data_IF_326894744931
#
_entry.id   IF_326894744931
#
_cell.length_a   1.000
_cell.length_b   1.000
_cell.length_c   1.000
_cell.angle_alpha   90.00
_cell.angle_beta   90.00
_cell.angle_gamma   90.00
#
_symmetry.space_group_name_H-M   'P 1'
#
loop_
_entity.id
_entity.type
_entity.pdbx_description
1 polymer ?
#
# COMPACT_ATOMS: atom_id res chain seq x y z
N UNK A 1 88.05 38.57 -7.36
CA UNK A 1 87.63 37.55 -8.37
C UNK A 1 86.36 37.55 -9.18
N UNK A 2 86.34 38.14 -10.17
CA UNK A 2 86.92 37.17 -11.73
C UNK A 2 85.11 37.00 -11.82
N UNK A 3 84.68 37.35 -13.21
CA UNK A 3 85.21 37.39 -14.78
C UNK A 3 83.87 37.82 -15.73
N UNK A 4 84.40 38.28 -16.33
CA UNK A 4 83.23 38.45 -17.63
C UNK A 4 82.85 36.97 -18.63
N UNK A 5 82.01 36.90 -18.99
CA UNK A 5 81.79 36.56 -20.43
C UNK A 5 80.46 35.88 -21.16
N UNK A 6 79.85 36.43 -21.77
CA UNK A 6 79.21 35.95 -23.15
C UNK A 6 78.54 34.82 -23.41
N UNK A 7 77.88 35.16 -24.83
CA UNK A 7 76.67 34.60 -25.17
C UNK A 7 76.80 33.34 -25.41
N UNK A 8 76.17 32.27 -26.02
CA UNK A 8 76.16 31.17 -26.89
C UNK A 8 73.85 31.41 -26.75
N UNK A 9 74.11 30.75 -28.13
CA UNK A 9 72.47 30.77 -28.91
C UNK A 9 72.30 29.07 -28.97
N UNK A 10 70.81 29.04 -29.25
CA UNK A 10 70.93 27.36 -29.51
C UNK A 10 69.11 27.47 -30.41
N UNK A 11 68.31 27.04 -30.87
CA UNK A 11 67.89 27.10 -31.94
C UNK A 11 66.64 27.35 -32.01
N UNK A 12 65.85 28.18 -32.83
CA UNK A 12 64.39 28.22 -32.98
C UNK A 12 63.75 26.63 -34.10
N UNK A 13 63.01 26.04 -33.05
CA UNK A 13 62.20 25.39 -33.59
C UNK A 13 61.13 25.84 -34.90
N UNK A 14 60.47 25.43 -36.11
CA UNK A 14 59.82 26.05 -37.05
C UNK A 14 58.16 25.79 -36.15
N UNK A 15 57.40 26.70 -36.48
CA UNK A 15 56.15 27.08 -36.60
C UNK A 15 55.50 25.79 -37.68
N UNK A 16 54.92 24.92 -37.02
CA UNK A 16 54.68 24.32 -37.38
C UNK A 16 52.68 24.55 -37.70
N UNK A 17 52.42 25.03 -38.45
CA UNK A 17 51.19 25.96 -39.03
C UNK A 17 49.93 24.65 -38.72
N UNK A 18 49.26 24.95 -37.73
CA UNK A 18 48.19 24.03 -37.46
C UNK A 18 47.22 24.22 -38.59
N UNK A 19 46.56 23.37 -39.30
CA UNK A 19 45.82 23.38 -40.88
C UNK A 19 44.95 23.47 -39.81
N UNK A 20 44.07 25.11 -40.71
CA UNK A 20 42.58 25.17 -40.70
C UNK A 20 41.90 24.07 -40.98
N UNK A 21 41.54 22.90 -40.68
CA UNK A 21 40.28 22.14 -40.72
C UNK A 21 39.21 23.44 -40.84
N UNK A 22 38.32 23.52 -42.13
CA UNK A 22 37.09 24.01 -42.01
C UNK A 22 35.83 23.83 -41.18
N UNK A 23 35.11 24.31 -40.91
CA UNK A 23 33.90 24.37 -40.15
C UNK A 23 33.02 23.67 -41.22
N UNK A 24 32.53 22.30 -41.17
CA UNK A 24 31.25 22.12 -41.63
C UNK A 24 30.79 21.04 -41.14
N UNK A 25 30.05 20.73 -40.37
CA UNK A 25 28.44 19.67 -40.05
C UNK A 25 28.57 20.10 -39.11
N UNK A 26 27.05 21.31 -38.96
CA UNK A 26 26.39 21.43 -37.45
C UNK A 26 25.65 20.27 -37.43
N UNK A 27 26.17 19.50 -35.80
CA UNK A 27 25.39 18.74 -34.88
C UNK A 27 24.65 19.50 -34.70
N UNK A 28 23.46 19.24 -34.37
CA UNK A 28 22.13 20.18 -33.72
C UNK A 28 22.88 19.78 -32.20
N UNK A 29 22.60 20.60 -31.38
CA UNK A 29 23.53 20.31 -29.76
C UNK A 29 22.18 19.05 -29.31
N UNK A 30 22.69 18.42 -28.68
CA UNK A 30 22.10 17.07 -28.48
C UNK A 30 20.98 17.70 -27.77
N UNK A 31 20.90 18.80 -26.90
CA UNK A 31 20.06 19.43 -25.77
C UNK A 31 18.54 19.77 -26.94
N UNK A 32 18.91 20.57 -27.66
CA UNK A 32 17.57 20.71 -29.36
C UNK A 32 16.99 19.12 -29.66
N UNK A 33 17.53 18.14 -29.65
CA UNK A 33 17.36 16.69 -30.25
C UNK A 33 16.03 16.47 -28.98
N UNK A 34 16.98 16.40 -27.55
CA UNK A 34 15.97 16.15 -26.74
C UNK A 34 14.72 17.08 -26.30
N UNK A 35 15.01 18.47 -26.54
CA UNK A 35 13.54 18.70 -26.30
C UNK A 35 13.04 18.80 -27.49
N UNK A 36 13.09 18.13 -28.46
CA UNK A 36 12.07 17.59 -29.57
C UNK A 36 10.76 16.19 -29.66
N UNK A 37 12.01 15.84 -28.53
CA UNK A 37 10.98 14.50 -27.63
C UNK A 37 9.57 14.58 -27.45
N UNK A 38 8.85 13.72 -27.65
CA UNK A 38 7.52 13.61 -27.52
C UNK A 38 7.22 13.72 -25.86
N UNK A 39 6.40 14.13 -25.36
CA UNK A 39 5.89 14.49 -23.77
C UNK A 39 6.14 13.10 -23.17
N UNK A 40 5.62 12.39 -23.80
CA UNK A 40 5.34 10.83 -23.48
C UNK A 40 6.85 10.26 -23.01
N UNK A 41 7.50 10.41 -24.12
CA UNK A 41 9.12 9.95 -24.01
C UNK A 41 10.42 10.88 -22.89
N UNK A 42 9.79 11.98 -22.95
CA UNK A 42 10.31 12.84 -21.53
C UNK A 42 10.24 12.16 -20.55
N UNK A 43 8.91 12.17 -19.99
CA UNK A 43 8.29 11.21 -18.81
C UNK A 43 8.68 10.29 -18.81
N UNK A 44 8.68 9.78 -19.49
CA UNK A 44 9.21 7.92 -18.84
C UNK A 44 11.32 8.50 -18.83
N UNK A 45 11.97 8.72 -19.56
CA UNK A 45 13.12 9.50 -19.42
C UNK A 45 13.12 9.83 -17.58
N UNK A 46 12.21 10.65 -17.13
CA UNK A 46 12.46 11.49 -16.15
C UNK A 46 11.67 10.28 -15.16
N UNK A 47 11.38 9.28 -15.33
CA UNK A 47 10.68 8.24 -14.25
C UNK A 47 11.73 7.43 -14.07
N UNK A 48 12.48 7.08 -15.07
CA UNK A 48 13.89 6.26 -14.61
C UNK A 48 14.87 6.97 -13.90
N UNK A 49 14.99 8.47 -13.65
CA UNK A 49 15.79 8.85 -12.84
C UNK A 49 15.62 9.22 -11.25
N UNK A 50 16.42 9.00 -10.64
CA UNK A 50 16.38 9.26 -8.75
C UNK A 50 15.49 10.78 -8.84
N UNK A 51 14.47 10.51 -7.81
CA UNK A 51 13.87 11.82 -7.36
C UNK A 51 13.92 13.43 -7.56
N UNK A 52 15.34 13.12 -6.40
CA UNK A 52 16.01 14.22 -6.62
C UNK A 52 16.90 15.03 -7.82
N UNK A 53 17.31 13.94 -8.58
CA UNK A 53 17.78 14.08 -9.93
C UNK A 53 16.56 14.87 -10.73
N UNK A 54 15.79 14.13 -10.91
CA UNK A 54 14.38 14.58 -11.72
C UNK A 54 14.30 15.85 -11.28
N UNK A 55 14.00 16.11 -9.92
CA UNK A 55 13.38 17.66 -9.35
C UNK A 55 14.67 18.51 -10.01
N UNK A 56 15.84 18.45 -10.30
CA UNK A 56 16.65 19.12 -11.04
C UNK A 56 16.54 19.73 -12.33
N UNK A 57 15.87 19.08 -12.63
CA UNK A 57 15.99 18.80 -14.50
C UNK A 57 14.74 19.94 -14.12
N UNK A 58 13.90 20.37 -13.83
CA UNK A 58 13.18 22.16 -13.45
C UNK A 58 13.63 22.92 -13.96
N UNK A 59 15.13 23.26 -13.41
CA UNK A 59 16.13 24.10 -14.17
C UNK A 59 16.48 24.12 -15.77
N UNK A 60 16.47 22.84 -16.45
CA UNK A 60 16.53 23.26 -17.57
C UNK A 60 15.98 23.48 -18.79
N UNK A 61 14.70 23.41 -18.59
CA UNK A 61 13.41 24.55 -19.22
C UNK A 61 12.16 24.58 -18.48
N UNK A 62 11.51 25.65 -18.93
CA UNK A 62 10.33 25.54 -19.41
C UNK A 62 9.34 24.59 -19.24
N UNK A 63 9.22 24.03 -20.16
CA UNK A 63 8.43 22.92 -20.77
C UNK A 63 8.94 21.58 -20.02
N UNK A 64 9.82 21.47 -19.33
CA UNK A 64 10.69 20.14 -18.30
C UNK A 64 10.39 20.99 -17.26
N UNK A 65 10.51 21.59 -16.90
CA UNK A 65 9.78 22.27 -15.45
C UNK A 65 7.89 21.88 -15.44
N UNK A 66 7.71 22.18 -16.53
CA UNK A 66 6.08 22.06 -16.72
C UNK A 66 5.54 20.44 -16.43
N UNK A 67 6.57 19.88 -17.63
CA UNK A 67 6.03 17.95 -17.13
C UNK A 67 6.43 17.65 -16.13
N UNK A 68 7.46 17.78 -15.28
CA UNK A 68 8.40 17.56 -13.94
C UNK A 68 7.25 17.64 -12.45
N UNK A 69 6.15 19.08 -12.95
CA UNK A 69 5.79 19.62 -12.35
C UNK A 69 4.07 19.21 -12.09
N UNK A 70 3.92 18.03 -13.02
CA UNK A 70 3.06 17.80 -13.54
C UNK A 70 2.23 16.86 -12.67
N UNK A 71 0.91 17.11 -12.04
CA UNK A 71 0.48 15.65 -11.28
C UNK A 71 0.62 14.77 -10.79
N UNK A 72 0.51 14.18 -11.85
CA UNK A 72 0.80 13.09 -12.57
C UNK A 72 2.04 12.47 -12.60
N UNK A 73 3.25 13.02 -12.89
CA UNK A 73 4.34 13.10 -12.87
C UNK A 73 4.95 13.16 -11.73
N UNK A 74 4.39 13.90 -10.92
CA UNK A 74 4.81 14.01 -9.14
C UNK A 74 4.41 12.46 -8.69
N UNK A 75 2.95 12.09 -8.89
CA UNK A 75 2.63 10.63 -8.19
C UNK A 75 3.53 10.07 -8.63
N UNK A 76 3.90 9.54 -9.82
CA UNK A 76 5.38 8.31 -9.91
C UNK A 76 6.72 8.14 -8.95
N UNK A 77 6.57 9.41 -8.41
CA UNK A 77 8.14 9.83 -7.61
C UNK A 77 7.67 10.04 -5.91
N UNK A 78 6.02 9.37 -5.47
CA UNK A 78 5.61 9.37 -4.02
C UNK A 78 6.76 8.54 -3.48
N UNK A 79 7.33 8.90 -2.44
CA UNK A 79 7.61 7.85 -1.18
C UNK A 79 6.36 7.32 -1.43
N UNK A 80 6.78 5.56 -0.63
CA UNK A 80 5.64 5.58 0.52
C UNK A 80 6.77 4.21 1.61
N UNK A 81 5.67 4.31 2.64
CA UNK A 81 6.31 3.26 3.59
C UNK A 81 5.60 2.34 3.61
N UNK A 82 6.15 1.06 3.47
CA UNK A 82 5.19 0.07 3.87
C UNK A 82 5.61 -0.51 5.34
N UNK A 83 3.87 -0.60 6.21
CA UNK A 83 4.13 -1.01 7.69
C UNK A 83 3.24 -1.98 7.71
N UNK A 84 3.91 -2.93 8.18
CA UNK A 84 3.81 -4.30 8.21
C UNK A 84 3.54 -4.89 9.44
N UNK A 85 2.35 -5.22 9.98
CA UNK A 85 1.98 -5.75 11.52
C UNK A 85 1.86 -7.57 11.51
N UNK A 86 2.75 -7.86 12.34
CA UNK A 86 2.46 -9.20 13.10
C UNK A 86 2.56 -9.45 14.27
N UNK A 87 1.86 -10.24 14.69
CA UNK A 87 1.68 -11.00 16.20
C UNK A 87 2.49 -12.22 16.09
N UNK A 88 3.20 -12.32 17.62
CA UNK A 88 3.84 -13.27 18.00
C UNK A 88 4.51 -13.83 19.21
N UNK A 89 3.75 -15.12 19.15
CA UNK A 89 3.36 -14.99 20.73
C UNK A 89 2.86 -14.45 21.86
N UNK A 90 1.64 -13.61 21.34
CA UNK A 90 0.51 -12.33 22.11
C UNK A 90 1.14 -11.46 22.08
N UNK A 91 2.62 -11.17 21.71
CA UNK A 91 3.57 -9.56 21.32
C UNK A 91 3.03 -9.03 19.39
N UNK A 92 2.95 -7.53 19.70
CA UNK A 92 2.76 -7.50 18.56
C UNK A 92 3.77 -6.45 18.01
N UNK A 93 4.19 -7.12 16.61
CA UNK A 93 5.60 -6.04 16.02
C UNK A 93 4.83 -5.61 14.95
N UNK A 94 5.05 -4.08 14.85
CA UNK A 94 5.18 -3.36 13.63
C UNK A 94 6.52 -3.03 12.66
N UNK A 95 6.75 -3.53 11.58
CA UNK A 95 7.81 -3.40 11.19
C UNK A 95 7.79 -1.98 9.88
N UNK A 96 8.10 -1.28 9.73
CA UNK A 96 8.39 -0.21 9.23
C UNK A 96 9.58 0.08 7.88
N UNK A 97 9.16 -0.18 6.69
CA UNK A 97 10.25 0.00 5.56
C UNK A 97 10.33 1.39 4.72
N UNK A 98 11.01 2.12 4.82
CA UNK A 98 10.74 3.50 4.10
C UNK A 98 11.36 3.37 2.36
N UNK A 99 10.75 3.42 1.39
CA UNK A 99 11.03 3.32 0.03
C UNK A 99 12.61 3.63 -0.49
N UNK A 100 12.83 4.82 0.36
CA UNK A 100 13.77 5.21 0.08
C UNK A 100 15.58 4.40 0.10
N UNK A 101 15.30 3.70 0.49
CA UNK A 101 16.23 3.02 0.51
C UNK A 101 17.76 3.29 1.71
N UNK A 102 17.37 3.60 2.49
CA UNK A 102 18.35 4.02 3.53
C UNK A 102 18.64 3.16 4.18
N UNK A 103 18.66 1.95 4.09
CA UNK A 103 19.41 1.02 4.63
C UNK A 103 18.85 1.06 6.27
N UNK A 104 18.31 2.18 6.69
CA UNK A 104 17.35 2.16 8.25
C UNK A 104 16.18 1.46 8.05
N UNK A 105 15.69 0.49 8.47
CA UNK A 105 14.10 -0.13 8.87
C UNK A 105 14.72 -0.05 10.27
N UNK A 106 13.16 0.40 10.81
CA UNK A 106 13.18 0.66 12.40
C UNK A 106 12.23 0.05 13.23
N UNK A 107 12.18 -0.51 14.01
CA UNK A 107 11.34 -1.86 14.58
C UNK A 107 10.38 -1.03 15.72
N UNK A 108 9.18 -0.99 15.16
CA UNK A 108 7.91 -0.30 15.84
C UNK A 108 7.40 0.03 16.88
N UNK A 109 8.18 0.08 18.03
CA UNK A 109 8.09 0.87 19.18
C UNK A 109 7.50 2.38 18.97
N UNK A 110 9.07 3.16 18.39
CA UNK A 110 9.40 4.25 18.25
C UNK A 110 8.00 4.78 16.99
N UNK A 111 7.52 3.94 15.66
CA UNK A 111 6.48 4.36 14.65
C UNK A 111 5.36 5.20 15.36
N UNK A 112 4.72 4.40 16.63
CA UNK A 112 3.37 5.34 16.99
C UNK A 112 3.52 5.70 18.56
N UNK A 113 5.05 5.99 19.06
CA UNK A 113 5.54 6.06 20.29
C UNK A 113 4.59 7.56 20.68
N UNK A 114 4.17 8.37 19.85
CA UNK A 114 3.17 9.38 20.10
C UNK A 114 1.98 9.81 20.16
N UNK A 115 1.59 8.10 20.33
CA UNK A 115 0.64 8.19 20.92
C UNK A 115 0.49 7.47 22.38
N UNK A 116 -0.77 8.27 23.32
CA UNK A 116 -0.44 8.64 24.94
C UNK A 116 -0.25 6.85 25.54
N UNK A 117 -1.22 6.48 24.93
CA UNK A 117 -1.17 4.88 25.06
C UNK A 117 0.07 3.80 25.44
N UNK A 118 0.64 4.47 24.24
CA UNK A 118 1.75 3.31 23.92
C UNK A 118 2.85 3.83 24.70
N UNK A 119 3.36 5.53 25.24
CA UNK A 119 4.04 6.04 25.99
C UNK A 119 3.94 5.39 27.69
N UNK A 120 2.63 4.86 28.27
CA UNK A 120 2.39 4.58 29.35
C UNK A 120 2.49 2.98 29.11
N UNK A 121 3.64 2.30 29.67
CA UNK A 121 4.14 1.60 30.30
C UNK A 121 3.12 0.55 31.37
N UNK A 122 2.30 0.65 31.07
CA UNK A 122 1.29 0.73 32.59
C UNK A 122 0.39 -0.37 32.23
N UNK A 123 0.47 -1.35 31.37
CA UNK A 123 -0.54 -2.60 31.12
C UNK A 123 -0.06 -3.09 29.69
N UNK A 124 1.21 -4.66 29.59
CA UNK A 124 1.30 -5.05 28.48
C UNK A 124 0.31 -5.46 27.79
N UNK A 125 -1.00 -5.84 28.34
CA UNK A 125 -1.90 -6.19 27.73
C UNK A 125 -3.15 -5.63 26.52
N UNK A 126 -2.52 -4.32 26.35
CA UNK A 126 -3.89 -3.67 25.07
C UNK A 126 -2.93 -2.57 24.33
N UNK A 127 -2.52 -3.22 23.66
CA UNK A 127 -1.67 -2.92 22.22
C UNK A 127 -2.90 -2.49 21.07
N UNK A 128 -2.74 -1.49 20.37
CA UNK A 128 -3.46 -0.93 18.89
C UNK A 128 -2.89 -2.03 17.91
N UNK A 129 -4.07 -2.38 17.10
CA UNK A 129 -4.31 -3.32 15.74
C UNK A 129 -4.81 -2.03 14.72
N UNK A 130 -3.57 -2.28 14.04
CA UNK A 130 -3.16 -1.19 12.75
C UNK A 130 -4.91 -2.34 11.61
N UNK A 131 -6.01 -1.18 11.44
CA UNK A 131 -7.02 -2.18 10.94
C UNK A 131 -7.08 -1.59 9.50
N UNK A 132 -6.98 -0.49 9.43
CA UNK A 132 -6.79 0.25 7.77
C UNK A 132 -6.01 1.15 7.74
N UNK A 133 -5.43 1.56 6.30
CA UNK A 133 -5.08 2.89 6.50
C UNK A 133 -5.51 3.49 5.05
N UNK A 134 -5.50 5.09 4.96
CA UNK A 134 -5.82 5.72 3.55
C UNK A 134 -4.66 6.85 3.39
N UNK A 135 -4.14 6.91 2.29
CA UNK A 135 -2.99 7.64 2.29
C UNK A 135 -1.93 7.44 3.16
N UNK A 136 -1.86 8.42 3.78
CA UNK A 136 -0.34 8.51 4.88
C UNK A 136 -1.17 8.45 6.61
N UNK A 137 -2.54 8.28 6.39
CA UNK A 137 -3.44 8.01 7.60
C UNK A 137 -3.60 6.64 8.15
N UNK A 138 -3.58 6.31 9.19
CA UNK A 138 -3.66 4.64 10.01
C UNK A 138 -5.09 4.96 10.37
N UNK A 139 -6.00 3.47 10.70
CA UNK A 139 -6.83 3.70 11.79
C UNK A 139 -6.35 2.43 12.71
N UNK A 140 -6.24 2.94 14.01
CA UNK A 140 -5.73 1.81 15.02
C UNK A 140 -7.41 1.38 15.60
N UNK A 141 -7.57 -0.01 15.92
CA UNK A 141 -8.47 -0.22 16.94
C UNK A 141 -7.89 -0.84 18.60
N UNK A 142 -8.28 -0.39 19.34
CA UNK A 142 -7.90 -0.87 20.52
C UNK A 142 -9.37 -1.56 21.84
N UNK A 143 -9.16 -2.86 22.10
CA UNK A 143 -9.99 -3.25 22.93
C UNK A 143 -10.12 -3.64 24.50
N UNK A 144 -10.61 -2.16 25.38
CA UNK A 144 -10.19 -1.99 26.49
C UNK A 144 -11.29 -3.03 27.45
N UNK A 145 -10.54 -3.89 28.02
CA UNK A 145 -11.36 -4.48 28.72
C UNK A 145 -11.40 -3.85 30.34
N UNK A 146 -12.26 -3.62 31.50
CA UNK A 146 -12.51 -3.22 32.32
C UNK A 146 -12.64 -4.44 33.41
N UNK A 147 -11.83 -4.72 34.10
CA UNK A 147 -11.06 -5.13 34.95
C UNK A 147 -12.31 -6.64 35.74
N UNK A 148 -12.63 -7.53 35.51
CA UNK A 148 -13.64 -8.23 35.76
C UNK A 148 -14.05 -8.13 37.66
N UNK A 149 -12.41 -8.28 38.53
CA UNK A 149 -12.23 -8.42 39.95
C UNK A 149 -13.22 -7.44 40.57
N UNK A 150 -13.73 -6.22 39.87
CA UNK A 150 -14.34 -4.84 40.71
C UNK A 150 -15.56 -4.21 40.56
N UNK A 151 -16.35 -5.56 39.37
CA UNK A 151 -17.75 -5.28 39.25
C UNK A 151 -18.30 -3.53 38.46
N UNK A 152 -16.83 -3.30 37.63
CA UNK A 152 -17.30 -2.02 37.30
C UNK A 152 -17.08 -2.22 35.64
N UNK A 153 -17.33 -1.50 34.95
CA UNK A 153 -18.62 -1.16 33.60
C UNK A 153 -18.18 -2.36 32.65
N UNK A 154 -18.94 -2.30 31.63
CA UNK A 154 -18.64 -3.11 30.25
C UNK A 154 -17.92 -2.66 29.19
N UNK A 155 -16.98 -3.62 28.99
CA UNK A 155 -15.53 -2.77 28.08
C UNK A 155 -16.13 -2.40 27.03
N UNK A 156 -15.01 -1.85 26.42
CA UNK A 156 -15.12 -0.98 25.69
C UNK A 156 -14.11 -0.59 24.50
N UNK A 157 -14.70 -0.67 22.55
CA UNK A 157 -13.91 -0.55 21.71
C UNK A 157 -13.67 0.91 21.71
N UNK A 158 -12.56 1.23 21.11
CA UNK A 158 -11.73 2.42 20.50
C UNK A 158 -11.16 2.37 19.50
N UNK A 159 -11.68 3.29 18.62
CA UNK A 159 -10.47 3.44 17.36
C UNK A 159 -10.26 5.14 17.28
N UNK A 160 -8.81 4.75 16.93
CA UNK A 160 -7.82 6.31 16.79
C UNK A 160 -7.82 6.15 14.99
N UNK A 161 -7.66 7.96 14.81
CA UNK A 161 -6.97 7.92 13.51
C UNK A 161 -5.51 8.80 13.81
N UNK A 162 -4.44 8.53 13.64
CA UNK A 162 -3.30 9.11 13.32
C UNK A 162 -2.85 8.95 12.13
N UNK A 163 -1.71 10.35 12.00
CA UNK A 163 -0.43 10.40 11.12
C UNK A 163 0.34 10.11 11.52
N UNK A 164 1.44 9.40 11.12
CA UNK A 164 2.63 9.00 12.20
C UNK A 164 3.73 9.83 11.60
N UNK A 165 3.21 10.68 10.01
CA UNK A 165 4.24 11.40 10.21
C UNK A 165 3.88 12.80 10.56
N UNK A 166 2.86 13.57 10.83
CA UNK A 166 2.88 14.54 11.58
C UNK A 166 2.39 14.65 12.93
N UNK A 167 2.71 13.25 13.55
CA UNK A 167 2.27 12.73 15.10
C UNK A 167 1.16 13.62 15.51
N UNK A 168 0.08 13.72 14.67
CA UNK A 168 -1.29 14.24 15.27
C UNK A 168 -2.09 12.45 15.25
N UNK A 169 -3.13 12.78 16.40
CA UNK A 169 -4.30 11.53 16.23
C UNK A 169 -5.21 12.40 16.89
N UNK A 170 -6.32 11.40 17.08
CA UNK A 170 -7.61 11.59 17.24
C UNK A 170 -8.22 9.96 17.83
N UNK A 171 -8.88 10.01 18.71
CA UNK A 171 -9.78 9.43 19.10
C UNK A 171 -11.11 9.32 18.91
N UNK A 172 -11.60 8.47 18.44
CA UNK A 172 -13.25 8.71 17.85
C UNK A 172 -14.44 7.80 18.95
N UNK A 173 -15.36 8.39 19.15
CA UNK A 173 -16.38 7.74 20.46
C UNK A 173 -16.18 6.83 20.42
N UNK A 174 -16.55 6.15 21.88
CA UNK A 174 -16.24 4.28 22.23
C UNK A 174 -17.46 3.94 21.58
N UNK A 175 -17.35 2.90 21.35
CA UNK A 175 -18.21 1.97 20.86
C UNK A 175 -18.66 0.85 22.58
N UNK A 176 -19.43 -0.09 22.62
CA UNK A 176 -19.71 -0.95 23.28
C UNK A 176 -18.90 -2.46 23.24
N UNK A 177 -18.12 -3.21 24.14
CA UNK A 177 -17.42 -3.93 24.25
C UNK A 177 -18.53 -5.15 23.38
N UNK A 178 -18.88 -5.68 22.51
CA UNK A 178 -19.57 -6.99 22.87
C UNK A 178 -18.67 -8.41 22.05
N UNK A 179 -18.20 -9.22 23.51
CA UNK A 179 -16.98 -10.34 23.48
C UNK A 179 -17.29 -11.31 22.72
N UNK A 180 -19.25 -11.46 22.36
CA UNK A 180 -19.63 -13.05 22.16
C UNK A 180 -19.85 -12.96 20.12
N UNK A 181 -20.01 -11.52 19.27
CA UNK A 181 -21.40 -12.00 18.62
C UNK A 181 -20.40 -10.65 17.43
N UNK A 182 -19.58 -9.49 17.76
CA UNK A 182 -19.41 -8.63 16.50
C UNK A 182 -18.11 -9.23 15.66
N UNK A 183 -18.62 -10.28 14.66
CA UNK A 183 -17.46 -10.47 13.45
C UNK A 183 -17.23 -9.41 12.64
N UNK A 184 -16.22 -8.14 12.85
CA UNK A 184 -16.77 -7.22 11.85
C UNK A 184 -15.34 -7.09 11.07
N UNK A 185 -15.37 -6.67 9.95
CA UNK A 185 -14.51 -5.50 9.09
C UNK A 185 -14.46 -4.26 9.03
N UNK A 186 -13.75 -3.62 9.08
CA UNK A 186 -13.94 -2.10 9.38
C UNK A 186 -12.88 -1.88 7.63
N UNK A 187 -13.54 -0.91 6.87
CA UNK A 187 -13.12 0.07 6.15
C UNK A 187 -12.38 1.40 7.26
N UNK A 188 -11.76 2.29 6.33
CA UNK A 188 -11.81 3.59 6.60
C UNK A 188 -11.16 4.13 5.26
N UNK A 189 -11.93 5.22 4.92
CA UNK A 189 -11.83 6.43 3.62
C UNK A 189 -11.86 7.89 3.91
N UNK A 190 -11.13 8.41 3.52
CA UNK A 190 -11.33 9.99 3.31
C UNK A 190 -11.85 10.46 2.16
N UNK A 191 -12.61 11.66 1.56
CA UNK A 191 -12.99 12.20 0.87
C UNK A 191 -12.64 14.05 0.99
N UNK A 192 -11.70 14.58 0.03
CA UNK A 192 -11.68 15.32 0.00
C UNK A 192 -12.72 16.75 -0.33
N UNK A 193 -13.22 17.21 0.48
CA UNK A 193 -14.56 17.77 0.16
C UNK A 193 -14.20 19.54 -0.76
N UNK A 194 -13.11 19.82 -0.47
CA UNK A 194 -12.75 21.04 -0.91
C UNK A 194 -11.71 21.32 -1.91
N UNK A 195 -11.65 20.24 -2.55
CA UNK A 195 -10.78 20.05 -4.01
C UNK A 195 -11.56 20.42 -5.13
N UNK A 196 -10.86 21.65 -6.04
CA UNK A 196 -11.12 21.58 -7.57
C UNK A 196 -11.10 20.82 -8.44
N UNK A 197 -12.09 20.16 -8.57
CA UNK A 197 -11.65 18.27 -9.83
C UNK A 197 -10.77 19.20 -10.59
N UNK A 198 -10.47 20.34 -11.21
CA UNK A 198 -10.16 20.67 -12.53
C UNK A 198 -8.38 21.11 -11.85
N UNK A 199 -8.03 21.47 -10.67
CA UNK A 199 -7.00 21.64 -10.87
C UNK A 199 -6.06 20.76 -9.61
N UNK A 200 -6.62 19.87 -9.20
CA UNK A 200 -6.00 18.83 -8.41
C UNK A 200 -5.75 19.77 -6.70
N UNK A 201 -6.02 18.56 -5.96
CA UNK A 201 -5.67 19.57 -4.35
C UNK A 201 -3.90 20.13 -4.24
N UNK A 202 -4.85 21.27 -4.71
CA UNK A 202 -3.19 22.09 -4.33
C UNK A 202 -3.42 22.17 -3.04
N UNK A 203 -2.97 22.12 -1.88
CA UNK A 203 -2.71 22.24 -0.48
C UNK A 203 -3.89 22.95 0.20
N UNK A 204 -3.88 22.43 1.46
CA UNK A 204 -5.26 22.99 2.40
C UNK A 204 -6.61 22.30 2.12
N UNK A 205 -6.51 21.25 1.72
CA UNK A 205 -7.66 20.44 1.76
C UNK A 205 -8.62 20.02 2.65
N UNK A 206 -9.80 20.68 2.96
CA UNK A 206 -9.96 19.67 4.08
C UNK A 206 -10.54 18.68 3.86
N UNK A 207 -10.27 17.76 4.55
CA UNK A 207 -10.62 15.70 4.82
C UNK A 207 -11.95 15.75 5.32
N UNK A 208 -12.58 15.24 4.51
CA UNK A 208 -13.90 14.32 5.22
C UNK A 208 -13.19 13.33 5.80
N UNK A 209 -13.89 12.25 6.92
CA UNK A 209 -13.30 10.56 7.03
C UNK A 209 -14.71 9.94 7.33
N UNK A 210 -14.65 8.59 6.78
CA UNK A 210 -15.41 7.98 7.37
C UNK A 210 -14.71 6.34 7.63
N UNK A 211 -15.62 5.86 8.98
CA UNK A 211 -15.02 4.73 9.19
C UNK A 211 -16.43 3.76 9.14
N UNK A 212 -16.50 2.74 8.80
CA UNK A 212 -16.97 1.54 8.45
C UNK A 212 -16.95 0.34 9.32
N UNK A 213 -18.20 0.18 10.37
CA UNK A 213 -17.77 -1.44 10.61
C UNK A 213 -18.40 -1.96 9.86
N UNK A 214 -18.08 -3.08 9.65
CA UNK A 214 -19.04 -4.03 8.63
C UNK A 214 -19.82 -5.01 9.44
N UNK A 215 -20.67 -5.20 9.85
CA UNK A 215 -21.37 -6.53 10.63
C UNK A 215 -21.04 -7.77 9.75
N UNK A 216 -20.80 -9.19 10.09
CA UNK A 216 -21.08 -10.33 9.15
C UNK A 216 -22.19 -10.41 9.57
N UNK A 217 -23.17 -10.93 8.30
CA UNK A 217 -24.51 -11.74 7.57
C UNK A 217 -24.37 -12.74 9.26
N UNK A 218 -25.32 -12.97 10.55
CA UNK A 218 -25.56 -13.77 10.75
C UNK A 218 -26.50 -14.89 10.02
N UNK A 219 -27.52 -14.88 9.11
CA UNK A 219 -28.23 -15.52 8.84
C UNK A 219 -27.16 -15.65 6.88
N UNK A 220 -26.95 -17.16 6.22
CA UNK A 220 -26.87 -16.88 5.02
C UNK A 220 -26.84 -16.11 3.68
N UNK A 221 -26.99 -16.13 2.95
CA UNK A 221 -28.00 -15.47 1.46
C UNK A 221 -28.44 -14.14 2.04
N UNK A 222 -28.29 -13.23 2.99
CA UNK A 222 -28.99 -12.22 2.91
C UNK A 222 -28.58 -11.16 2.17
N UNK A 223 -29.55 -10.27 1.66
CA UNK A 223 -29.59 -8.72 1.04
C UNK A 223 -29.27 -7.95 1.94
N UNK A 224 -28.97 -8.15 3.29
CA UNK A 224 -29.54 -6.80 4.16
C UNK A 224 -28.36 -6.96 5.15
N UNK A 225 -26.67 -6.11 4.89
CA UNK A 225 -25.74 -5.77 5.70
C UNK A 225 -25.64 -4.81 6.71
N UNK A 226 -25.88 -4.90 8.29
CA UNK A 226 -25.79 -4.13 9.17
C UNK A 226 -24.15 -3.56 9.06
N UNK A 227 -24.16 -2.42 8.98
CA UNK A 227 -23.34 -1.23 9.25
C UNK A 227 -23.25 -0.09 10.19
N UNK A 228 -21.92 0.05 10.58
CA UNK A 228 -21.96 1.03 11.78
C UNK A 228 -20.92 2.00 11.15
N UNK A 229 -21.64 3.37 11.00
CA UNK A 229 -20.58 4.51 10.10
C UNK A 229 -20.11 6.00 11.06
N UNK A 230 -18.87 5.82 11.70
CA UNK A 230 -18.68 6.76 12.16
C UNK A 230 -18.34 8.00 10.66
N UNK A 231 -18.52 9.36 11.14
CA UNK A 231 -18.64 10.36 10.05
C UNK A 231 -18.13 11.47 10.76
N UNK A 232 -16.63 11.84 10.29
CA UNK A 232 -15.50 12.96 10.96
C UNK A 232 -16.78 14.51 10.75
N UNK A 233 -17.74 14.73 9.79
CA UNK A 233 -19.14 15.65 9.84
C UNK A 233 -19.58 15.81 11.03
N UNK A 234 -19.99 15.11 11.84
CA UNK A 234 -20.86 15.03 12.85
C UNK A 234 -19.89 14.48 14.24
N UNK A 235 -19.32 13.76 13.88
CA UNK A 235 -18.22 13.33 15.37
C UNK A 235 -19.07 12.10 15.88
N UNK A 236 -19.46 11.42 15.34
CA UNK A 236 -20.87 10.56 15.62
C UNK A 236 -21.02 9.01 15.28
N UNK A 237 -21.47 8.18 15.64
CA UNK A 237 -21.30 6.67 14.99
C UNK A 237 -22.73 6.60 14.71
N UNK A 238 -23.50 5.83 13.44
CA UNK A 238 -24.69 6.23 12.80
C UNK A 238 -24.80 4.36 12.31
N UNK A 239 -25.91 3.73 13.09
CA UNK A 239 -26.31 2.61 12.77
C UNK A 239 -27.00 2.19 11.28
N UNK A 240 -27.01 2.14 10.27
CA UNK A 240 -27.68 1.87 9.02
C UNK A 240 -27.26 -0.11 8.68
N UNK A 241 -28.33 -0.29 7.77
CA UNK A 241 -28.74 -1.19 7.21
C UNK A 241 -28.83 -1.02 5.93
N UNK A 242 -27.18 -1.65 4.94
CA UNK A 242 -26.92 -1.29 3.23
C UNK A 242 -27.75 -2.56 2.66
N UNK A 243 -28.31 -2.69 1.42
CA UNK A 243 -28.75 -3.63 0.79
C UNK A 243 -28.07 -3.59 -0.22
N UNK A 244 -27.62 -5.46 -0.51
CA UNK A 244 -26.88 -5.78 -1.56
C UNK A 244 -27.57 -6.24 -2.72
N UNK A 245 -27.11 -6.30 -4.25
CA UNK A 245 -27.89 -6.96 -4.86
C UNK A 245 -27.41 -8.39 -5.19
N UNK A 246 -27.17 -9.22 -4.23
CA UNK A 246 -26.82 -10.33 -4.16
C UNK A 246 -27.17 -10.87 -2.66
N UNK A 247 -26.97 -12.20 -2.24
CA UNK A 247 -27.48 -12.58 -0.86
C UNK A 247 -25.82 -12.94 -0.50
N UNK A 248 -25.66 -12.17 0.44
CA UNK A 248 -24.30 -12.46 1.44
C UNK A 248 -24.08 -13.29 2.50
N UNK A 249 -22.90 -13.93 2.40
CA UNK A 249 -22.64 -15.11 3.48
C UNK A 249 -22.05 -14.59 4.88
N UNK A 250 -21.73 -15.08 5.82
CA UNK A 250 -21.21 -15.03 6.84
C UNK A 250 -19.68 -14.90 6.08
N UNK A 251 -18.92 -13.76 7.04
CA UNK A 251 -17.26 -13.72 7.02
C UNK A 251 -16.44 -14.63 7.31
N UNK A 252 -16.29 -16.01 6.51
CA UNK A 252 -15.13 -16.71 6.50
C UNK A 252 -13.61 -16.12 7.38
N UNK A 253 -13.02 -16.81 7.60
CA UNK A 253 -11.65 -16.08 8.06
C UNK A 253 -10.57 -16.04 6.78
N UNK A 254 -10.90 -16.14 5.91
CA UNK A 254 -10.53 -16.05 4.31
C UNK A 254 -10.99 -14.29 4.19
N UNK A 255 -12.33 -14.49 4.23
CA UNK A 255 -12.62 -13.12 3.78
C UNK A 255 -12.34 -11.77 4.69
N UNK A 256 -11.98 -12.51 6.01
CA UNK A 256 -11.37 -11.48 7.26
C UNK A 256 -10.08 -10.49 6.55
N UNK A 257 -9.40 -12.10 6.73
CA UNK A 257 -7.86 -12.14 6.52
C UNK A 257 -7.31 -11.05 4.92
N UNK A 258 -8.69 -11.05 3.75
CA UNK A 258 -8.45 -10.06 2.62
C UNK A 258 -8.37 -8.72 3.32
N UNK A 259 -9.33 -8.60 3.98
CA UNK A 259 -9.84 -6.86 4.58
C UNK A 259 -10.52 -6.10 3.66
N UNK A 260 -10.77 -5.06 3.88
CA UNK A 260 -11.12 -4.03 3.01
C UNK A 260 -10.38 -3.44 2.46
N UNK A 261 -9.95 -2.87 1.38
CA UNK A 261 -9.45 -1.94 0.27
C UNK A 261 -10.35 -0.69 0.06
N UNK A 262 -9.26 -0.08 -0.22
CA UNK A 262 -10.20 1.79 -0.98
C UNK A 262 -10.14 1.92 -2.29
N UNK A 263 -10.73 1.61 -3.12
CA UNK A 263 -9.94 1.86 -4.18
C UNK A 263 -11.45 3.06 -5.10
N UNK A 264 -10.96 4.15 -5.40
CA UNK A 264 -12.30 5.18 -5.78
C UNK A 264 -12.79 5.83 -5.00
N UNK A 265 -12.64 6.10 -3.88
CA UNK A 265 -12.83 6.27 -2.67
C UNK A 265 -14.10 5.59 -1.88
N UNK A 266 -14.08 4.23 -2.68
CA UNK A 266 -15.28 3.50 -2.12
C UNK A 266 -14.56 2.12 -1.62
N UNK A 267 -14.88 1.23 -0.60
CA UNK A 267 -15.10 0.34 0.53
C UNK A 267 -15.17 -0.89 -0.87
N UNK A 268 -14.23 -1.95 -0.87
CA UNK A 268 -14.46 -3.03 -1.17
C UNK A 268 -13.51 -4.26 -0.90
N UNK A 269 -14.74 -5.46 -0.07
CA UNK A 269 -14.11 -6.32 0.09
C UNK A 269 -14.62 -7.79 -0.75
N UNK A 270 -14.04 -8.74 -0.01
CA UNK A 270 -14.20 -10.01 -0.66
C UNK A 270 -15.80 -10.91 -0.34
N UNK A 271 -16.37 -11.04 -1.30
CA UNK A 271 -17.56 -12.57 -0.88
C UNK A 271 -17.29 -13.89 -0.96
N UNK A 272 -17.34 -14.62 0.05
CA UNK A 272 -17.02 -15.84 -0.02
C UNK A 272 -17.95 -16.60 0.19
N UNK A 273 -18.34 -17.97 -0.63
CA UNK A 273 -19.30 -19.10 -0.55
C UNK A 273 -18.48 -19.67 0.62
N UNK A 274 -19.37 -20.76 1.67
CA UNK A 274 -19.08 -22.14 2.23
C UNK A 274 -18.32 -23.05 1.35
N UNK A 275 -17.23 -23.28 1.72
CA UNK A 275 -16.04 -23.86 1.18
C UNK A 275 -14.57 -23.30 0.23
N UNK A 276 -14.81 -22.42 0.70
CA UNK A 276 -13.96 -21.14 0.38
C UNK A 276 -13.92 -20.70 -1.03
N UNK A 277 -15.06 -20.78 -1.78
CA UNK A 277 -14.94 -20.12 -3.05
C UNK A 277 -15.43 -18.79 -3.15
N UNK A 278 -14.32 -18.21 -3.74
CA UNK A 278 -14.94 -16.48 -4.25
C UNK A 278 -16.22 -16.15 -4.91
N UNK A 279 -16.95 -15.46 -4.47
CA UNK A 279 -18.61 -15.09 -5.16
C UNK A 279 -18.12 -13.71 -5.87
N UNK A 280 -17.57 -12.99 -5.90
CA UNK A 280 -16.95 -11.75 -6.24
C UNK A 280 -16.68 -10.71 -5.25
N UNK A 281 -16.71 -9.34 -5.51
CA UNK A 281 -16.51 -8.13 -4.38
C UNK A 281 -18.07 -7.51 -4.41
N UNK A 282 -17.94 -7.31 -3.32
CA UNK A 282 -18.67 -6.59 -2.58
C UNK A 282 -17.99 -4.84 -2.38
N UNK A 283 -19.00 -3.83 -3.07
CA UNK A 283 -18.15 -1.87 -3.26
C UNK A 283 -19.13 -1.43 -2.43
N UNK A 284 -18.90 -0.57 -1.44
CA UNK A 284 -19.77 0.44 -0.64
C UNK A 284 -19.39 1.60 -0.57
N UNK A 285 -20.14 2.83 -1.19
CA UNK A 285 -19.72 4.28 -1.28
C UNK A 285 -20.29 4.63 0.26
N UNK A 286 -19.44 4.94 1.16
CA UNK A 286 -20.01 5.64 2.83
C UNK A 286 -20.56 6.82 2.39
N UNK A 287 -20.01 7.68 1.24
CA UNK A 287 -20.42 9.21 1.12
C UNK A 287 -21.59 9.48 0.44
N UNK A 288 -22.40 8.40 -0.37
CA UNK A 288 -23.37 8.29 -0.54
C UNK A 288 -24.54 7.87 -0.26
N UNK A 289 -25.71 8.47 -0.12
CA UNK A 289 -27.18 8.43 0.98
C UNK A 289 -27.81 7.29 0.35
N UNK A 290 -27.37 6.75 -0.98
CA UNK A 290 -28.35 5.39 -1.19
C UNK A 290 -28.40 4.15 -0.65
N UNK A 291 -27.58 4.37 0.37
CA UNK A 291 -27.55 2.76 1.09
C UNK A 291 -27.13 1.41 0.19
N UNK A 292 -26.81 1.59 -0.47
CA UNK A 292 -26.77 0.34 -1.57
C UNK A 292 -25.47 -0.33 -1.90
N UNK A 293 -24.93 -1.27 -1.76
CA UNK A 293 -23.81 -1.89 -2.15
C UNK A 293 -23.71 -2.03 -3.95
N UNK A 294 -22.87 -2.14 -4.36
CA UNK A 294 -22.63 -2.83 -5.67
C UNK A 294 -21.99 -4.04 -5.50
N UNK A 295 -22.17 -4.63 -6.89
CA UNK A 295 -21.14 -6.25 -6.52
C UNK A 295 -20.31 -6.42 -8.14
N UNK A 296 -19.12 -7.12 -7.79
CA UNK A 296 -18.50 -7.09 -9.09
C UNK A 296 -18.29 -8.45 -9.17
N UNK A 297 -18.67 -9.40 -10.28
CA UNK A 297 -18.14 -10.45 -10.52
C UNK A 297 -17.06 -11.02 -10.46
N UNK A 298 -16.63 -12.55 -9.89
CA UNK A 298 -15.33 -12.69 -10.15
C UNK A 298 -14.86 -13.04 -11.72
N UNK A 299 -13.33 -12.98 -11.36
CA UNK A 299 -12.95 -13.22 -13.15
C UNK A 299 -13.34 -14.20 -13.96
N UNK A 300 -13.80 -14.05 -15.33
CA UNK A 300 -14.33 -15.01 -16.18
C UNK A 300 -13.02 -16.55 -16.38
N UNK A 301 -13.01 -17.84 -15.68
CA UNK A 301 -12.36 -18.87 -15.98
C UNK A 301 -11.17 -18.98 -14.64
N UNK A 302 -11.59 -17.85 -13.11
CA UNK A 302 -11.57 -18.38 -12.09
C UNK A 302 -11.55 -19.40 -11.55
N UNK A 303 -10.45 -20.41 -11.76
CA UNK A 303 -10.76 -21.53 -11.35
C UNK A 303 -11.36 -21.78 -9.92
N UNK A 304 -12.73 -22.25 -10.26
CA UNK A 304 -13.68 -22.74 -9.18
C UNK A 304 -12.76 -23.72 -7.91
N UNK A 305 -11.27 -23.79 -8.06
CA UNK A 305 -10.81 -24.62 -6.41
C UNK A 305 -10.64 -23.11 -5.67
N UNK A 306 -10.21 -24.20 -4.43
CA UNK A 306 -10.38 -23.40 -2.95
C UNK A 306 -9.24 -22.60 -3.20
N UNK A 307 -9.25 -21.04 -2.94
CA UNK A 307 -8.33 -20.51 -2.78
C UNK A 307 -7.98 -19.39 -2.07
N UNK A 308 -7.18 -18.13 -1.99
CA UNK A 308 -7.16 -17.02 -1.30
C UNK A 308 -7.05 -16.47 -2.52
N UNK A 309 -7.85 -14.79 -1.95
CA UNK A 309 -7.23 -13.70 -2.72
C UNK A 309 -7.12 -12.12 -1.70
N UNK A 310 -6.18 -11.80 -2.27
CA UNK A 310 -5.96 -10.30 -1.85
C UNK A 310 -6.58 -9.85 -2.21
N UNK A 311 -6.56 -8.33 -2.23
CA UNK A 311 -7.24 -7.26 -2.95
C UNK A 311 -5.70 -5.90 -2.37
N UNK A 312 -6.00 -5.19 -3.40
CA UNK A 312 -5.16 -3.66 -3.43
C UNK A 312 -5.17 -2.98 -4.23
N UNK A 313 -4.42 -1.62 -4.43
CA UNK A 313 -4.33 -0.76 -5.33
C UNK A 313 -3.37 -0.76 -5.84
N UNK A 314 -2.95 -0.47 -7.42
CA UNK A 314 -1.99 0.08 -8.10
C UNK A 314 -2.31 0.87 -9.12
N UNK A 315 -1.71 1.99 -9.51
CA UNK A 315 -2.41 3.36 -9.92
C UNK A 315 -3.49 3.55 -10.23
N UNK A 316 -4.11 3.52 -8.94
CA UNK A 316 -5.73 3.86 -8.63
C UNK A 316 -6.62 3.00 -9.21
N UNK A 317 -5.79 1.96 -9.93
CA UNK A 317 -7.04 0.56 -10.63
C UNK A 317 -6.70 -0.61 -9.34
N UNK A 318 -8.09 -1.64 -9.14
CA UNK A 318 -8.70 -2.44 -8.13
C UNK A 318 -7.35 -4.05 -9.04
N UNK A 319 -6.82 -4.12 -7.84
CA UNK A 319 -5.90 -5.77 -8.52
C UNK A 319 -6.27 -6.66 -7.39
N UNK A 320 -6.44 -7.82 -7.69
CA UNK A 320 -6.30 -9.04 -7.32
C UNK A 320 -5.38 -10.36 -7.15
N UNK A 321 -5.01 -10.90 -6.15
CA UNK A 321 -3.95 -11.50 -5.84
C UNK A 321 -5.14 -12.75 -6.07
N UNK A 322 -4.94 -14.07 -7.00
CA UNK A 322 -5.44 -15.42 -6.37
C UNK A 322 -3.76 -15.69 -6.08
N UNK A 323 -4.15 -16.65 -4.94
CA UNK A 323 -2.91 -17.61 -4.44
C UNK A 323 -3.69 -18.78 -3.47
N UNK A 324 -2.47 -20.38 -3.80
CA UNK A 324 -3.20 -21.36 -2.71
C UNK A 324 -3.85 -20.45 -1.22
N UNK A 325 -4.93 -21.37 -0.98
CA UNK A 325 -4.82 -21.47 0.12
C UNK A 325 -4.10 -22.45 1.31
N UNK A 326 -3.32 -21.36 1.93
CA UNK A 326 -2.75 -22.11 3.17
C UNK A 326 -3.57 -23.48 4.33
N UNK A 327 -4.68 -23.89 3.70
CA UNK A 327 -5.61 -24.64 4.36
C UNK A 327 -6.22 -25.53 3.75
N UNK A 328 -5.78 -25.61 2.14
CA UNK A 328 -6.41 -26.50 1.12
C UNK A 328 -5.13 -27.25 0.97
N UNK A 329 -4.07 -27.30 1.08
CA UNK A 329 -2.64 -27.64 0.67
C UNK A 329 -2.85 -28.94 -0.24
N UNK A 330 -3.70 -29.83 0.40
CA UNK A 330 -3.39 -31.50 -0.23
C UNK A 330 -4.19 -31.56 -1.26
N UNK A 331 -5.30 -30.61 -1.95
CA UNK A 331 -5.89 -30.79 -3.19
C UNK A 331 -6.06 -29.93 -4.14
N UNK A 332 -5.00 -29.44 -4.20
CA UNK A 332 -5.06 -28.13 -5.42
C UNK A 332 -3.53 -28.56 -5.97
N UNK A 333 -3.68 -28.59 -7.55
CA UNK A 333 -2.75 -28.37 -8.43
C UNK A 333 -2.22 -27.49 -8.52
N UNK A 334 -2.92 -26.62 -8.68
CA UNK A 334 -1.97 -25.00 -8.72
C UNK A 334 -1.51 -24.05 -7.90
N UNK A 335 -0.72 -25.31 -6.81
CA UNK A 335 0.00 -24.99 -5.28
C UNK A 335 0.98 -24.12 -5.87
N UNK A 336 1.60 -24.27 -6.82
CA UNK A 336 2.67 -23.78 -7.68
C UNK A 336 2.33 -22.26 -8.59
N UNK A 337 1.90 -21.77 -8.20
CA UNK A 337 1.50 -20.35 -9.10
C UNK A 337 0.29 -19.06 -8.39
N UNK A 338 0.36 -18.31 -8.77
CA UNK A 338 -0.44 -17.28 -8.13
C UNK A 338 -0.61 -16.28 -9.82
N UNK A 339 -2.00 -15.65 -9.81
CA UNK A 339 -2.50 -15.15 -11.02
C UNK A 339 -2.58 -13.27 -10.18
N UNK A 340 -1.93 -12.51 -10.96
CA UNK A 340 -2.64 -10.82 -10.47
C UNK A 340 -3.62 -10.93 -11.86
N UNK A 341 -4.88 -9.90 -11.59
CA UNK A 341 -5.91 -9.81 -12.10
C UNK A 341 -6.02 -8.06 -12.01
N UNK A 342 -6.48 -7.31 -12.97
CA UNK A 342 -6.64 -6.43 -12.92
C UNK A 342 -8.23 -5.42 -13.06
N UNK A 343 -9.11 -4.39 -12.14
CA UNK A 343 -10.44 -4.60 -12.51
C UNK A 343 -10.52 -3.00 -13.39
N UNK A 344 -10.60 -4.05 -14.64
CA UNK A 344 -10.80 -2.87 -16.34
C UNK A 344 -12.12 -2.11 -15.76
N UNK A 345 -12.71 -1.28 -16.57
CA UNK A 345 -14.10 -0.81 -16.80
C UNK A 345 -14.49 -0.49 -15.79
N UNK A 346 -14.12 -0.03 -14.57
CA UNK A 346 -14.70 -0.02 -13.07
C UNK A 346 -16.20 -0.06 -13.27
N UNK A 347 -16.19 1.51 -14.64
CA UNK A 347 -17.86 2.21 -14.04
C UNK A 347 -19.15 1.35 -15.04
N UNK A 348 -18.74 0.33 -15.39
CA UNK A 348 -19.61 -0.45 -16.62
C UNK A 348 -20.13 -1.72 -15.83
N UNK A 349 -19.69 -1.98 -14.51
CA UNK A 349 -19.52 -3.06 -14.09
C UNK A 349 -18.83 -4.12 -13.64
N UNK A 350 -17.38 -4.17 -14.47
CA UNK A 350 -15.81 -4.14 -14.08
C UNK A 350 -15.70 -5.45 -14.55
N UNK A 351 -14.63 -5.46 -15.67
CA UNK A 351 -14.10 -6.37 -16.01
C UNK A 351 -12.73 -6.71 -15.43
N UNK A 352 -12.66 -7.70 -15.25
CA UNK A 352 -11.06 -8.55 -14.45
C UNK A 352 -10.49 -8.92 -15.74
N UNK A 353 -8.89 -8.34 -15.78
CA UNK A 353 -8.32 -8.96 -17.16
C UNK A 353 -7.26 -9.30 -16.04
N UNK A 354 -6.55 -10.46 -16.53
CA UNK A 354 -5.40 -11.21 -16.40
C UNK A 354 -3.94 -10.46 -16.39
N UNK A 355 -3.52 -9.83 -15.35
CA UNK A 355 -2.19 -8.91 -15.87
C UNK A 355 -1.02 -9.83 -15.62
N UNK A 356 -0.74 -10.81 -14.44
CA UNK A 356 0.45 -12.20 -14.81
C UNK A 356 0.05 -12.75 -13.97
N UNK A 357 0.41 -14.19 -14.84
CA UNK A 357 0.39 -15.53 -14.03
C UNK A 357 1.96 -16.19 -13.62
N UNK A 358 2.10 -15.83 -12.44
CA UNK A 358 3.83 -16.15 -11.65
C UNK A 358 3.46 -17.69 -11.87
N UNK A 359 4.55 -18.49 -11.80
CA UNK A 359 4.97 -19.96 -11.13
C UNK A 359 6.14 -19.91 -10.05
N UNK A 360 6.27 -20.01 -9.11
CA UNK A 360 7.44 -20.05 -8.16
C UNK A 360 8.72 -20.83 -8.71
N UNK A 361 8.72 -21.77 -9.72
CA UNK A 361 9.93 -22.22 -10.45
C UNK A 361 10.44 -21.63 -11.06
N UNK A 362 9.93 -20.48 -11.58
CA UNK A 362 10.60 -19.34 -12.35
C UNK A 362 10.58 -18.16 -12.24
N UNK A 363 10.55 -18.45 -10.74
CA UNK A 363 11.53 -17.10 -9.94
C UNK A 363 12.89 -16.99 -9.96
N UNK A 364 13.53 -16.21 -9.93
CA UNK A 364 15.05 -15.69 -9.85
C UNK A 364 15.51 -15.64 -8.39
N UNK A 365 16.15 -16.60 -7.77
CA UNK A 365 16.28 -15.80 -6.28
C UNK A 365 18.22 -15.69 -6.28
N UNK A 366 18.93 -13.90 -6.38
CA UNK A 366 19.77 -13.64 -6.58
C UNK A 366 20.65 -14.09 -5.02
N UNK A 367 19.96 -14.05 -3.57
CA UNK A 367 20.46 -14.50 -2.42
C UNK A 367 20.86 -15.93 -2.34
N UNK A 368 22.06 -16.29 -1.76
CA UNK A 368 22.93 -17.71 -1.74
C UNK A 368 22.52 -18.27 -1.00
N UNK A 369 21.89 -17.71 -0.05
CA UNK A 369 20.47 -18.63 1.78
C UNK A 369 19.86 -19.40 0.93
N UNK A 370 18.98 -18.24 0.51
CA UNK A 370 17.43 -19.04 -0.67
C UNK A 370 17.55 -20.01 -1.90
N UNK A 371 18.66 -19.74 -2.58
CA UNK A 371 19.27 -20.74 -3.70
C UNK A 371 19.89 -22.09 -3.20
N UNK A 372 19.68 -22.02 -1.76
CA UNK A 372 20.36 -23.50 -1.35
C UNK A 372 18.75 -24.40 -1.35
N UNK A 373 17.52 -23.82 -1.20
CA UNK A 373 16.45 -23.94 -0.61
C UNK A 373 15.64 -25.23 -1.37
N UNK A 374 15.11 -26.37 -1.73
CA UNK A 374 15.21 -27.34 -2.50
C UNK A 374 13.57 -26.29 -2.98
N UNK A 375 13.60 -26.27 -4.61
CA UNK A 375 12.40 -25.34 -5.28
C UNK A 375 11.02 -25.70 -4.56
N UNK A 376 11.01 -27.26 -4.21
CA UNK A 376 9.81 -27.97 -3.99
C UNK A 376 9.41 -27.59 -2.58
N UNK A 377 10.62 -27.68 -2.01
CA UNK A 377 10.18 -27.09 -0.42
C UNK A 377 9.73 -25.80 -0.03
N UNK A 378 9.96 -24.92 -0.90
CA UNK A 378 9.05 -23.47 -1.01
C UNK A 378 7.68 -23.83 -0.62
N UNK A 379 6.88 -23.71 1.09
CA UNK A 379 5.65 -23.82 0.86
C UNK A 379 5.00 -22.37 0.18
N UNK A 380 4.77 -22.56 -0.85
CA UNK A 380 4.21 -20.74 -1.57
C UNK A 380 2.98 -20.48 -1.15
N UNK A 381 3.11 -20.07 0.15
CA UNK A 381 1.52 -19.30 0.62
C UNK A 381 2.70 -17.95 0.81
N UNK A 382 2.27 -17.37 -0.26
CA UNK A 382 2.38 -15.61 -0.29
C UNK A 382 1.11 -14.77 0.94
N UNK A 383 2.21 -14.70 2.15
CA UNK A 383 1.11 -14.10 2.74
C UNK A 383 1.59 -12.63 2.21
N UNK A 384 0.50 -11.76 2.91
CA UNK A 384 1.03 -10.04 2.96
C UNK A 384 1.19 -9.89 1.55
N UNK A 385 1.02 -9.93 0.54
CA UNK A 385 1.06 -9.13 -0.69
C UNK A 385 0.38 -7.83 -0.73
N UNK A 386 1.60 -6.72 -1.42
CA UNK A 386 1.24 -5.76 -1.46
C UNK A 386 2.10 -4.93 -2.98
N UNK A 387 0.55 -4.37 -3.37
CA UNK A 387 1.56 -3.70 -4.59
C UNK A 387 1.93 -2.49 -4.59
N UNK A 388 3.27 -2.20 -5.07
CA UNK A 388 3.55 -0.86 -5.34
C UNK A 388 2.65 -0.08 -6.11
N UNK A 389 2.68 1.12 -5.40
CA UNK A 389 1.48 2.36 -5.66
C UNK A 389 1.61 2.56 -6.95
N UNK A 390 2.43 2.68 -7.19
CA UNK A 390 2.91 2.91 -9.25
C UNK A 390 3.71 2.43 -10.09
N UNK A 391 4.83 1.56 -9.55
CA UNK A 391 5.36 0.60 -10.75
C UNK A 391 4.53 -1.13 -10.73
N UNK A 392 3.50 -1.11 -11.47
CA UNK A 392 2.78 -2.25 -12.30
C UNK A 392 3.59 -3.79 -11.55
N UNK A 393 5.01 -3.86 -12.08
CA UNK A 393 6.01 -4.21 -12.00
C UNK A 393 6.74 -4.80 -10.37
N UNK A 394 6.31 -4.13 -9.67
CA UNK A 394 6.93 -4.45 -8.37
C UNK A 394 5.49 -5.32 -7.42
N UNK A 395 5.96 -6.13 -6.73
CA UNK A 395 4.67 -6.93 -5.86
C UNK A 395 5.60 -7.45 -5.24
N UNK A 396 5.43 -6.55 -3.17
CA UNK A 396 6.07 -7.26 -2.32
C UNK A 396 5.35 -8.27 -1.65
N UNK A 397 5.73 -9.51 -0.91
CA UNK A 397 4.86 -10.76 -0.39
C UNK A 397 6.30 -10.95 0.93
N UNK A 398 5.45 -12.02 1.94
CA UNK A 398 5.91 -12.46 2.71
C UNK A 398 6.77 -14.01 2.47
N UNK A 399 7.38 -14.85 2.14
CA UNK A 399 7.30 -15.72 2.09
C UNK A 399 8.41 -16.26 3.43
N UNK A 400 8.40 -17.34 4.21
CA UNK A 400 8.30 -17.57 5.73
C UNK A 400 8.83 -16.75 6.56
N UNK A 401 10.33 -16.70 6.66
CA UNK A 401 11.02 -15.51 7.77
C UNK A 401 11.18 -14.06 6.46
N UNK A 402 11.12 -14.53 5.29
CA UNK A 402 11.54 -12.87 4.51
C UNK A 402 10.57 -12.20 3.76
N UNK A 403 10.85 -10.80 4.26
CA UNK A 403 9.83 -10.10 2.70
C UNK A 403 10.31 -9.54 1.41
N UNK A 404 9.94 -10.15 0.78
CA UNK A 404 10.37 -9.98 -0.71
C UNK A 404 9.66 -9.17 -1.36
N UNK A 405 10.57 -8.70 -2.09
CA UNK A 405 11.07 -7.81 -3.29
C UNK A 405 10.36 -8.23 -4.55
N UNK A 406 9.47 -8.43 -5.58
CA UNK A 406 9.48 -9.35 -6.88
C UNK A 406 9.08 -8.65 -7.92
N UNK A 407 10.17 -8.39 -8.65
CA UNK A 407 9.83 -7.86 -10.27
C UNK A 407 8.95 -8.89 -11.17
N UNK A 408 7.75 -8.48 -11.24
CA UNK A 408 7.06 -9.28 -11.97
C UNK A 408 7.16 -9.43 -13.53
N UNK A 409 8.47 -9.01 -14.15
CA UNK A 409 8.65 -8.37 -15.43
C UNK A 409 10.10 -9.95 -15.84
N UNK A 410 11.04 -9.59 -14.56
CA UNK A 410 12.35 -9.99 -14.85
C UNK A 410 11.74 -11.81 -13.82
N UNK A 411 10.59 -11.75 -13.24
CA UNK A 411 10.75 -12.97 -11.95
C UNK A 411 12.06 -12.52 -11.16
N UNK A 412 12.94 -11.42 -11.04
CA UNK A 412 13.79 -11.55 -9.93
C UNK A 412 13.04 -11.35 -8.58
N UNK A 413 13.58 -11.45 -7.64
CA UNK A 413 13.39 -11.17 -6.15
C UNK A 413 14.78 -10.60 -5.44
N UNK A 414 14.35 -9.82 -4.29
CA UNK A 414 15.22 -9.72 -3.63
C UNK A 414 14.47 -9.87 -1.96
N UNK A 415 15.51 -9.89 -1.36
CA UNK A 415 15.13 -9.73 0.22
C UNK A 415 15.40 -8.44 0.65
N UNK A 416 13.94 -7.99 0.87
CA UNK A 416 13.87 -6.50 1.61
C UNK A 416 14.49 -6.66 3.07
N UNK A 417 13.88 -7.88 3.86
CA UNK A 417 13.84 -7.71 5.21
C UNK A 417 13.90 -9.29 5.40
N UNK A 418 15.23 -9.67 6.26
CA UNK A 418 14.98 -10.70 6.82
C UNK A 418 14.25 -10.72 8.73
N UNK A 419 13.08 -11.61 8.86
CA UNK A 419 12.58 -11.44 10.16
C UNK A 419 13.16 -12.31 11.15
N UNK A 420 13.91 -12.24 12.29
CA UNK A 420 14.89 -13.25 12.98
C UNK A 420 14.17 -14.79 13.20
N UNK A 421 15.31 -15.03 13.18
CA UNK A 421 14.50 -16.48 13.25
C UNK A 421 14.49 -17.45 14.98
N UNK A 422 13.15 -17.83 15.03
CA UNK A 422 12.63 -18.55 16.07
C UNK A 422 12.69 -19.81 15.00
N UNK A 423 13.57 -21.28 16.03
CA UNK A 423 13.78 -21.98 15.60
C UNK A 423 12.84 -23.33 15.91
N UNK A 424 11.57 -22.76 15.75
CA UNK A 424 10.22 -23.72 15.30
C UNK A 424 9.17 -23.53 14.57
N UNK A 425 9.17 -24.50 13.65
CA UNK A 425 7.72 -24.86 12.30
C UNK A 425 7.02 -24.49 13.19
N UNK A 426 6.61 -22.96 13.70
CA UNK A 426 4.80 -22.63 13.39
C UNK A 426 4.47 -21.19 12.22
N UNK A 427 3.33 -21.10 12.29
CA UNK A 427 3.01 -20.34 11.20
C UNK A 427 2.53 -18.73 12.28
N UNK A 428 2.96 -18.27 12.74
CA UNK A 428 3.15 -16.73 13.45
C UNK A 428 2.87 -16.00 12.16
N UNK A 429 1.58 -15.45 11.52
CA UNK A 429 1.05 -15.02 10.19
C UNK A 429 1.29 -13.50 10.65
N UNK A 430 2.01 -13.30 9.95
CA UNK A 430 1.81 -11.40 9.64
C UNK A 430 -0.10 -11.34 9.01
N UNK A 431 -0.17 -10.32 9.58
CA UNK A 431 -2.02 -10.25 9.72
C UNK A 431 -2.24 -9.12 8.84
N UNK A 432 -1.72 -8.11 8.39
CA UNK A 432 -1.70 -6.96 7.36
C UNK A 432 -0.36 -6.21 7.14
N UNK A 433 -0.72 -5.68 6.15
CA UNK A 433 0.33 -5.04 5.57
C UNK A 433 -0.91 -3.70 5.03
N UNK A 434 0.23 -2.85 5.22
CA UNK A 434 -0.05 -1.29 4.90
C UNK A 434 0.60 -0.46 3.81
N UNK A 435 0.42 0.18 2.84
CA UNK A 435 1.33 0.86 2.36
C UNK A 435 0.68 2.34 2.34
N UNK A 436 1.54 3.14 2.55
CA UNK A 436 1.52 4.70 3.45
C UNK A 436 1.89 5.18 2.28
N UNK A 437 1.03 5.96 1.43
CA UNK A 437 1.67 7.16 0.50
C UNK A 437 2.07 8.47 0.77
N UNK A 438 3.50 8.96 1.06
CA UNK A 438 3.84 9.81 1.18
C UNK A 438 3.56 11.01 0.12
N UNK A 439 2.52 11.61 0.21
CA UNK A 439 1.88 13.10 0.04
C UNK A 439 3.27 14.04 -0.13
N UNK A 440 3.20 15.08 -1.18
CA UNK A 440 3.61 16.07 -0.94
C UNK A 440 3.81 17.10 0.26
N UNK A 441 2.80 16.93 0.79
CA UNK A 441 1.31 17.66 1.98
C UNK A 441 1.20 16.39 3.17
N UNK A 442 1.49 15.99 3.94
CA UNK A 442 0.77 15.24 4.97
C UNK A 442 -0.83 15.48 5.01
N UNK A 443 -1.34 14.41 5.10
CA UNK A 443 -3.02 14.76 5.52
C UNK A 443 -3.10 15.14 6.82
N UNK A 444 -3.78 15.67 7.23
CA UNK A 444 -4.06 16.57 8.54
C UNK A 444 -5.08 15.71 9.21
N UNK A 445 -5.06 15.30 10.23
CA UNK A 445 -6.30 14.52 11.19
C UNK A 445 -6.92 16.23 11.44
N UNK A 446 -8.11 15.49 11.02
CA UNK A 446 -9.29 16.44 11.01
C UNK A 446 -9.79 16.55 12.76
N UNK A 447 -10.12 17.78 13.09
CA UNK A 447 -10.82 17.43 14.00
C UNK A 447 -12.09 17.49 14.69
N UNK A 448 -12.69 16.74 15.00
CA UNK A 448 -13.80 16.44 15.57
C UNK A 448 -14.82 17.70 15.83
N UNK A 449 -16.13 17.65 15.54
CA UNK A 449 -16.95 18.57 15.96
C UNK A 449 -16.81 19.12 16.96
N UNK A 450 -16.92 20.35 17.43
CA UNK A 450 -17.57 20.54 19.12
C UNK A 450 -18.86 20.47 19.76
N UNK A 451 -18.80 19.53 20.05
CA UNK A 451 -20.23 19.56 20.78
C UNK A 451 -20.54 20.71 22.05
N UNK A 452 -21.14 21.45 21.70
CA UNK A 452 -21.84 22.31 22.58
C UNK A 452 -22.66 21.72 23.50
N UNK A 453 -22.50 21.56 24.99
CA UNK A 453 -23.72 20.79 25.48
C UNK A 453 -24.33 21.14 26.48
#
# INVERSE_FOLDING_TARGET
MSRLMSRENLPLVPHRKRRKENPTQSSEPLHELINKLPDALLLEIFYRLPRRSAHRFKSVSKHWSSLISDPYFVRGFIPFTLVIQHFFRSTKKILVLPSNNSGDYDFGDDFLNFLPCIKRRVRKDYHYIITASFNDLLLLYSEVREDFILNLKPGFCEYCVCNPLTKQWITLPHLPFNSNKDSVIVGFTCDPYSCDKEQGCKTHAHYRYKVVRIHSPTQPNTTQLRVQIFSSDTGEWCNSVVSSPRGLNSFSLISKNAGVVVCNAMLHWVDYKYGGILQGIVVFDPFNDAERCRYIDQPIGFPSLKGSVSLGVCRGHLRMIQHPSPWFYGDCPNARSFSIWELEDYDNGGTWCLKHKVYFKDMILEHPVLAKLPKESLSPIVLLPAFHPNDEKILFFQLRNYILRCNLQTMVLEIVVELEETRENFVDNAKSVFLLEQQSWPTPVPPLPLKFK
#
